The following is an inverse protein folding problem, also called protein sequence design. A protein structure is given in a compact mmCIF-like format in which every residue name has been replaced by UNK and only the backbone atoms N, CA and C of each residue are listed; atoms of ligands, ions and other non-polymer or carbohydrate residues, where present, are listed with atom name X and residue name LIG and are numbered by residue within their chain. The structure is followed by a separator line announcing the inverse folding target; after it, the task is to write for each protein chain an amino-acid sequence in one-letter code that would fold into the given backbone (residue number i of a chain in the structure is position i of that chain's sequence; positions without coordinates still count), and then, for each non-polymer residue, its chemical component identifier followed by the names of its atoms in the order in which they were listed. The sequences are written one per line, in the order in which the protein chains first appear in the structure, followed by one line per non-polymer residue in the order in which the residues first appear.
data_IF_437849486098
#
_entry.id   IF_437849486098
#
_cell.length_a   1.000
_cell.length_b   1.000
_cell.length_c   1.000
_cell.angle_alpha   90.00
_cell.angle_beta   90.00
_cell.angle_gamma   90.00
#
_symmetry.space_group_name_H-M   'P 1'
#
loop_
_entity.id
_entity.type
_entity.pdbx_description
1 polymer ?
#
# COMPACT_ATOMS: atom_id res chain seq x y z
N UNK A 1 -10.71 9.30 0.68
CA UNK A 1 -9.93 8.69 1.88
C UNK A 1 -9.79 7.35 2.02
N UNK A 2 -9.01 6.29 2.53
CA UNK A 2 -9.20 5.01 2.42
C UNK A 2 -10.60 4.38 3.03
N UNK A 3 -11.21 5.13 4.19
CA UNK A 3 -12.60 4.89 4.44
C UNK A 3 -13.13 4.38 3.46
N UNK A 4 -13.07 5.26 2.12
CA UNK A 4 -13.98 4.89 0.95
C UNK A 4 -13.54 3.84 0.43
N UNK A 5 -12.96 3.19 0.09
CA UNK A 5 -12.23 1.83 -0.54
C UNK A 5 -13.01 0.99 -0.49
N UNK A 6 -13.54 -0.04 -1.17
CA UNK A 6 -14.24 -1.53 -1.34
C UNK A 6 -14.17 -2.51 -0.75
N UNK A 7 -14.31 -3.17 0.21
CA UNK A 7 -13.44 -4.15 0.41
C UNK A 7 -13.36 -5.25 -0.91
N UNK A 8 -12.01 -5.92 -1.15
CA UNK A 8 -12.25 -7.38 -1.99
C UNK A 8 -13.28 -7.96 -2.40
N UNK A 9 -13.95 -8.47 -1.42
CA UNK A 9 -15.00 -9.54 -1.00
C UNK A 9 -15.64 -8.65 0.19
N UNK A 10 -17.02 -9.06 0.26
CA UNK A 10 -18.05 -8.69 1.46
C UNK A 10 -17.35 -9.85 2.62
N UNK A 11 -17.29 -9.16 3.53
CA UNK A 11 -16.69 -9.65 4.73
C UNK A 11 -14.94 -9.61 4.22
N UNK A 12 -14.26 -9.44 3.69
CA UNK A 12 -12.61 -9.42 3.29
C UNK A 12 -12.23 -8.54 4.45
N UNK A 13 -10.95 -8.64 5.19
CA UNK A 13 -9.84 -7.89 5.41
C UNK A 13 -9.08 -6.94 5.05
N UNK A 14 -9.44 -7.18 3.55
CA UNK A 14 -8.43 -6.02 2.24
C UNK A 14 -9.50 -5.58 1.65
N UNK A 15 -9.18 -4.28 1.41
CA UNK A 15 -9.30 -3.34 0.06
C UNK A 15 -8.40 -3.14 -0.98
N UNK A 16 -9.25 -3.58 -2.04
CA UNK A 16 -8.38 -3.29 -3.40
C UNK A 16 -8.19 -1.75 -3.43
N UNK A 17 -6.37 -1.23 -4.00
CA UNK A 17 -5.91 -0.29 -4.23
C UNK A 17 -6.00 -0.32 -6.15
N UNK A 18 -6.63 0.82 -6.59
CA UNK A 18 -6.38 0.88 -7.91
C UNK A 18 -6.01 2.05 -8.49
N UNK A 19 -5.12 1.56 -9.74
CA UNK A 19 -4.46 2.29 -10.11
C UNK A 19 -4.65 3.94 -10.30
N UNK A 20 -4.63 5.17 -10.29
CA UNK A 20 -4.77 6.13 -10.77
C UNK A 20 -4.36 6.37 -12.10
N UNK A 21 -3.38 6.16 -12.33
CA UNK A 21 -3.21 6.41 -14.12
C UNK A 21 -3.08 5.42 -14.98
N UNK A 22 -2.75 5.65 -15.93
CA UNK A 22 -1.72 4.17 -16.91
C UNK A 22 -0.35 4.41 -17.05
N UNK A 23 0.09 3.26 -16.67
CA UNK A 23 1.21 3.02 -16.66
C UNK A 23 2.06 2.45 -17.78
N UNK A 24 3.42 3.20 -18.33
CA UNK A 24 4.06 2.65 -19.31
C UNK A 24 5.75 2.93 -18.79
N UNK A 25 6.32 1.59 -18.51
CA UNK A 25 7.81 1.77 -18.49
C UNK A 25 8.38 1.73 -19.49
N UNK A 26 9.69 2.28 -19.31
CA UNK A 26 10.41 1.77 -20.54
C UNK A 26 10.92 0.18 -20.11
N UNK A 27 11.83 -0.30 -21.47
CA UNK A 27 11.65 -1.61 -21.62
C UNK A 27 12.97 -2.15 -20.40
N UNK A 28 12.99 -3.11 -19.97
CA UNK A 28 14.17 -3.75 -19.16
C UNK A 28 13.64 -3.63 -17.59
N UNK A 29 12.60 -3.11 -17.49
CA UNK A 29 11.80 -3.26 -16.15
C UNK A 29 12.49 -2.49 -15.27
N UNK A 30 12.15 -2.29 -13.70
CA UNK A 30 13.04 -1.65 -12.49
C UNK A 30 11.80 -1.59 -11.57
N UNK A 31 12.16 -0.83 -10.27
CA UNK A 31 11.10 -0.50 -9.56
C UNK A 31 10.61 0.57 -9.62
N UNK A 32 9.43 1.03 -10.10
CA UNK A 32 8.31 1.77 -9.44
C UNK A 32 7.26 2.35 -8.40
N UNK A 33 7.27 3.82 -8.44
CA UNK A 33 5.66 3.97 -7.30
C UNK A 33 5.10 4.63 -8.15
N UNK A 34 3.65 3.32 -8.11
CA UNK A 34 2.56 4.01 -8.68
C UNK A 34 1.23 4.72 -8.11
N UNK A 35 0.72 5.46 -8.75
CA UNK A 35 -0.56 6.22 -7.70
C UNK A 35 -1.68 5.89 -7.17
N UNK A 36 -2.11 6.09 -6.29
CA UNK A 36 -3.68 5.05 -6.06
C UNK A 36 -4.88 6.16 -6.33
N UNK A 37 -4.36 7.37 -6.13
CA UNK A 37 -5.52 9.10 -5.69
C UNK A 37 -5.89 8.26 -3.86
N UNK A 38 -5.48 7.37 -3.39
CA UNK A 38 -5.96 7.06 -1.86
C UNK A 38 -5.21 7.43 -0.68
N UNK A 39 -5.92 8.50 -0.09
CA UNK A 39 -4.98 9.05 1.10
C UNK A 39 -5.37 8.59 2.42
N UNK A 40 -4.42 8.46 3.38
CA UNK A 40 -4.55 8.68 4.55
C UNK A 40 -5.37 9.31 5.24
N UNK A 41 -5.47 9.82 6.61
CA UNK A 41 -4.99 8.77 7.73
C UNK A 41 -6.21 7.57 7.49
N UNK A 42 -5.54 6.41 8.54
CA UNK A 42 -6.05 5.59 8.93
C UNK A 42 -6.91 5.14 10.14
N UNK A 43 -7.78 4.95 10.18
CA UNK A 43 -8.55 4.80 11.35
C UNK A 43 -7.75 4.31 12.52
N UNK A 44 -8.08 5.24 13.30
CA UNK A 44 -7.40 5.20 14.62
C UNK A 44 -7.24 3.85 15.30
N UNK A 45 -6.08 3.39 15.70
CA UNK A 45 -5.56 2.08 16.82
C UNK A 45 -5.28 0.91 15.00
N UNK A 46 -5.18 1.55 14.01
CA UNK A 46 -4.60 0.62 13.19
C UNK A 46 -3.60 1.29 12.57
N UNK A 47 -3.21 0.00 11.67
CA UNK A 47 -2.04 0.20 10.33
C UNK A 47 -2.03 -0.52 9.10
N UNK A 48 -1.50 -0.28 8.21
CA UNK A 48 -2.29 -0.38 6.80
C UNK A 48 -0.76 -1.38 6.27
N UNK A 49 -1.15 -2.36 5.63
CA UNK A 49 -0.17 -3.71 5.16
C UNK A 49 -0.44 -3.53 3.53
N UNK A 50 0.46 -3.28 2.46
CA UNK A 50 0.17 -3.12 1.23
C UNK A 50 0.68 -4.49 0.42
N UNK A 51 0.03 -5.42 -0.13
CA UNK A 51 0.37 -6.18 -0.52
C UNK A 51 -0.25 -6.65 -2.06
N UNK A 52 0.64 -8.05 -2.58
CA UNK A 52 0.07 -8.11 -3.81
C UNK A 52 -1.13 -8.50 -4.06
N UNK A 53 -1.32 -8.86 -5.30
CA UNK A 53 -2.39 -9.44 -5.71
C UNK A 53 -2.08 -10.85 -6.34
N UNK A 54 -2.75 -12.02 -6.18
CA UNK A 54 -2.07 -13.27 -6.81
C UNK A 54 -2.38 -12.73 -8.58
N UNK A 55 -3.29 -11.92 -8.97
CA UNK A 55 -2.96 -11.48 -10.60
C UNK A 55 -2.22 -10.92 -10.63
N UNK A 56 -1.59 -10.02 -9.80
CA UNK A 56 -0.28 -9.31 -10.27
C UNK A 56 1.02 -10.50 -10.51
N UNK A 57 1.10 -11.39 -9.38
CA UNK A 57 1.74 -12.58 -9.54
C UNK A 57 1.99 -12.95 -10.75
N UNK A 58 1.35 -13.44 -11.37
CA UNK A 58 0.69 -14.13 -12.33
C UNK A 58 0.60 -13.45 -13.48
N UNK A 59 0.98 -12.54 -13.36
CA UNK A 59 1.41 -11.23 -14.65
C UNK A 59 2.98 -11.16 -14.14
N UNK A 60 4.22 -11.52 -13.34
CA UNK A 60 5.02 -11.19 -13.24
C UNK A 60 5.60 -9.98 -12.41
N UNK A 61 4.27 -9.18 -11.98
CA UNK A 61 4.72 -8.31 -11.04
C UNK A 61 5.06 -8.75 -9.49
N UNK A 62 6.01 -8.17 -9.08
CA UNK A 62 6.12 -8.14 -7.58
C UNK A 62 5.56 -6.95 -6.86
N UNK A 63 4.64 -6.53 -6.07
CA UNK A 63 4.55 -5.51 -5.10
C UNK A 63 5.10 -6.18 -4.12
N UNK A 64 5.89 -5.15 -3.67
CA UNK A 64 6.61 -4.46 -2.69
C UNK A 64 5.74 -4.27 -1.40
N UNK A 65 6.23 -4.86 -0.46
CA UNK A 65 5.05 -4.62 1.15
C UNK A 65 5.21 -3.22 1.31
N UNK A 66 4.40 -2.80 2.04
CA UNK A 66 4.72 -1.44 2.42
C UNK A 66 3.57 -1.24 3.43
N UNK A 67 4.22 -0.82 4.61
CA UNK A 67 3.39 -0.60 6.26
C UNK A 67 3.13 1.01 6.11
N UNK A 68 1.97 1.41 6.15
CA UNK A 68 1.28 2.70 6.56
C UNK A 68 0.92 2.84 7.91
N UNK A 69 1.52 4.12 8.53
CA UNK A 69 1.08 4.36 9.81
C UNK A 69 -0.08 5.05 9.99
N UNK A 70 -0.72 4.49 11.22
CA UNK A 70 -2.24 5.04 10.80
C UNK A 70 -2.32 6.96 10.91
N UNK A 71 -1.47 7.69 11.43
CA UNK A 71 -1.72 8.78 11.18
C UNK A 71 -1.03 9.76 9.67
N UNK A 72 -0.44 8.54 8.97
CA UNK A 72 0.14 9.35 7.27
C UNK A 72 -0.50 9.94 7.20
N UNK A 73 -0.69 10.83 6.02
CA UNK A 73 -2.23 11.73 5.50
C UNK A 73 -1.42 11.40 3.85
N UNK A 74 -0.45 11.05 3.54
CA UNK A 74 -0.20 11.43 2.54
C UNK A 74 -0.55 10.39 1.44
N UNK A 75 -0.69 10.50 0.06
CA UNK A 75 -1.01 9.57 -0.48
C UNK A 75 -0.54 8.11 -0.29
N UNK A 76 -1.10 7.18 -1.02
CA UNK A 76 -0.68 5.80 -0.49
C UNK A 76 -0.22 5.44 -2.32
N UNK A 77 0.85 4.73 -2.07
CA UNK A 77 1.84 4.44 -3.30
C UNK A 77 1.93 3.08 -3.22
N UNK A 78 2.13 2.37 -4.36
CA UNK A 78 2.42 1.09 -4.54
C UNK A 78 3.33 1.13 -4.97
N UNK A 79 4.58 0.30 -4.53
CA UNK A 79 5.91 0.12 -5.28
C UNK A 79 5.87 -1.15 -5.61
N UNK A 80 6.47 -1.60 -7.23
CA UNK A 80 6.01 -2.74 -7.77
C UNK A 80 7.51 -2.56 -8.44
N UNK A 81 7.62 -4.26 -8.42
CA UNK A 81 9.21 -4.56 -9.19
C UNK A 81 8.82 -5.61 -10.31
N UNK A 82 9.49 -4.92 -11.61
CA UNK A 82 9.18 -5.87 -12.94
C UNK A 82 10.47 -5.91 -14.02
N UNK A 83 10.81 -7.21 -14.12
CA UNK A 83 11.61 -7.54 -15.19
C UNK A 83 11.60 -7.34 -16.44
N UNK A 84 10.51 -7.15 -16.70
CA UNK A 84 9.89 -6.76 -18.38
C UNK A 84 9.65 -5.18 -18.37
N UNK A 85 9.09 -4.52 -19.29
CA UNK A 85 7.97 -3.79 -19.83
C UNK A 85 7.06 -3.77 -18.45
N UNK A 86 6.50 -2.35 -18.00
CA UNK A 86 5.46 -2.51 -17.33
C UNK A 86 4.80 -1.63 -18.15
N UNK A 87 3.29 -2.28 -18.25
CA UNK A 87 2.16 -1.93 -19.25
C UNK A 87 0.93 -1.65 -18.25
N UNK A 88 0.61 -1.25 -17.60
CA UNK A 88 -0.52 -1.22 -16.54
C UNK A 88 -1.89 0.24 -17.22
N UNK A 89 -3.14 -0.22 -17.46
CA UNK A 89 -4.13 0.79 -17.12
C UNK A 89 -4.98 1.56 -15.72
N UNK A 90 -5.27 2.82 -15.71
CA UNK A 90 -5.73 3.13 -14.71
C UNK A 90 -6.88 2.48 -14.41
N UNK A 91 -7.09 2.41 -13.00
CA UNK A 91 -8.19 1.20 -12.46
C UNK A 91 -7.73 -0.50 -12.42
N UNK A 92 -6.86 -0.51 -12.63
CA UNK A 92 -6.31 -1.72 -12.32
C UNK A 92 -5.84 -1.83 -10.95
N UNK A 93 -6.10 -3.45 -10.27
CA UNK A 93 -6.12 -3.63 -9.39
C UNK A 93 -5.19 -4.48 -8.57
N UNK A 94 -4.05 -3.94 -8.70
CA UNK A 94 -2.48 -5.36 -8.61
C UNK A 94 -2.40 -5.21 -7.38
N UNK A 95 -2.53 -4.43 -6.05
CA UNK A 95 -2.28 -4.65 -4.92
C UNK A 95 -3.65 -4.31 -3.96
N UNK A 96 -3.68 -4.64 -2.70
CA UNK A 96 -4.17 -4.82 -1.79
C UNK A 96 -3.95 -3.85 -0.44
N UNK A 97 -4.78 -3.57 0.31
CA UNK A 97 -4.25 -3.14 1.56
C UNK A 97 -5.08 -3.76 2.71
N UNK A 98 -4.56 -4.52 3.84
CA UNK A 98 -4.89 -4.74 4.93
C UNK A 98 -4.97 -4.25 6.09
N UNK A 99 -6.11 -3.66 6.58
CA UNK A 99 -5.96 -2.93 7.96
C UNK A 99 -6.25 -3.93 9.38
N UNK A 100 -4.86 -3.69 9.98
CA UNK A 100 -4.29 -4.78 11.13
C UNK A 100 -4.66 -3.61 12.10
N UNK A 101 -5.38 -4.17 13.53
CA UNK A 101 -5.37 -3.29 14.98
C UNK A 101 -3.58 -3.86 15.26
N UNK A 102 -3.05 -2.57 16.11
CA UNK A 102 -1.86 -2.79 16.36
C UNK A 102 -2.19 -2.56 18.11
N UNK A 103 -1.16 -3.82 18.85
CA UNK A 103 -1.24 -3.64 20.22
C UNK A 103 -0.67 -2.17 21.01
N UNK A 104 -1.48 -1.72 21.86
CA UNK A 104 -1.00 -0.40 22.93
C UNK A 104 0.29 -0.39 23.28
N UNK A 105 0.94 -1.34 23.80
CA UNK A 105 1.96 -1.58 24.15
C UNK A 105 3.62 -1.03 22.40
N UNK A 106 2.70 -1.09 21.37
CA UNK A 106 3.80 -0.67 20.23
C UNK A 106 3.72 0.94 20.10
N UNK A 107 2.30 1.80 20.60
CA UNK A 107 2.23 3.14 20.41
C UNK A 107 3.02 3.50 21.59
N UNK A 108 3.31 3.10 22.75
CA UNK A 108 3.84 3.19 23.88
C UNK A 108 5.37 3.52 23.20
N UNK A 109 5.77 2.35 22.93
CA UNK A 109 7.61 2.12 22.63
C UNK A 109 7.63 2.89 21.02
N UNK A 110 6.98 3.57 20.29
CA UNK A 110 6.96 4.22 19.78
C UNK A 110 7.67 5.70 20.09
N UNK A 111 6.80 6.28 21.18
CA UNK A 111 6.39 6.91 21.78
C UNK A 111 7.82 7.39 22.86
N UNK A 112 8.21 6.64 23.31
CA UNK A 112 9.45 6.13 23.82
C UNK A 112 10.51 6.83 23.19
N UNK A 113 10.97 6.00 21.63
CA UNK A 113 12.05 6.14 20.54
C UNK A 113 12.00 7.68 20.57
N UNK A 114 11.24 8.11 19.69
CA UNK A 114 10.53 9.60 19.54
C UNK A 114 11.19 10.04 20.88
N UNK A 115 10.94 10.05 22.04
CA UNK A 115 11.50 11.13 23.29
C UNK A 115 12.72 10.75 23.34
N UNK A 116 13.49 9.61 23.17
CA UNK A 116 14.86 9.72 22.74
C UNK A 116 16.05 10.14 21.42
N UNK A 117 14.68 10.75 20.52
CA UNK A 117 15.75 11.56 19.02
C UNK A 117 15.90 10.43 18.59
N UNK A 118 15.16 9.22 18.41
CA UNK A 118 15.44 8.35 17.51
C UNK A 118 15.52 8.50 16.02
N UNK A 119 16.34 8.26 14.88
CA UNK A 119 16.52 8.76 13.93
C UNK A 119 16.05 7.82 12.90
N UNK A 120 15.22 6.08 13.68
CA UNK A 120 14.77 5.17 12.74
C UNK A 120 13.76 5.82 11.67
#
# INVERSE_FOLDING_TARGET
MISDLRSAASGSATADLPLADNVLSSPGGGIYKLKTNVFGPLPEGTFGLILGRSSAALRGLTIIPGVIDSDYVGEILIMVSTSTTLSLLAGERIAQILLLPYHPFLALLNKRTRGFGSTG
#
